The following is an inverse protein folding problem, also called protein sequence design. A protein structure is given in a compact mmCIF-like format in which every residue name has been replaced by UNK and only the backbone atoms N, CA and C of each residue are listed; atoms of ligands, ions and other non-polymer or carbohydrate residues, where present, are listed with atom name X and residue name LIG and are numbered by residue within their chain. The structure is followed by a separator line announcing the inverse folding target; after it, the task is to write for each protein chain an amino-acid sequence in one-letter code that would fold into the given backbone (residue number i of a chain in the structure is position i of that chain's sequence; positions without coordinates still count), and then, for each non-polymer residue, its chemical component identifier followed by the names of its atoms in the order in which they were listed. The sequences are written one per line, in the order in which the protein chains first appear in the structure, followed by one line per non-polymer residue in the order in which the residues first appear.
data_IF_445229224876
#
_entry.id   IF_445229224876
#
_cell.length_a   1.000
_cell.length_b   1.000
_cell.length_c   1.000
_cell.angle_alpha   90.00
_cell.angle_beta   90.00
_cell.angle_gamma   90.00
#
_symmetry.space_group_name_H-M   'P 1'
#
loop_
_entity.id
_entity.type
_entity.pdbx_description
1 polymer ?
#
# COMPACT_ATOMS: atom_id res chain seq x y z
N UNK A 1 -8.70 -28.31 -15.44
CA UNK A 1 -7.82 -27.63 -15.08
C UNK A 1 -6.83 -25.94 -14.90
N UNK A 2 -7.84 -24.98 -14.96
CA UNK A 2 -7.06 -23.90 -15.52
C UNK A 2 -5.96 -22.76 -15.27
N UNK A 3 -5.12 -22.05 -15.55
CA UNK A 3 -4.23 -22.05 -15.10
C UNK A 3 -4.72 -20.17 -13.90
N UNK A 4 -4.95 -20.67 -12.89
CA UNK A 4 -4.77 -19.71 -12.00
C UNK A 4 -3.79 -19.14 -11.59
N UNK A 5 -2.12 -19.59 -11.84
CA UNK A 5 -0.90 -18.71 -11.81
C UNK A 5 -0.81 -17.69 -12.86
N UNK A 6 -1.64 -18.14 -14.18
CA UNK A 6 -1.35 -17.00 -15.05
C UNK A 6 -2.31 -15.77 -14.89
N UNK A 7 -3.33 -16.09 -14.46
CA UNK A 7 -4.55 -15.20 -14.22
C UNK A 7 -3.84 -14.33 -12.91
N UNK A 8 -3.42 -14.87 -11.73
CA UNK A 8 -3.05 -14.06 -11.01
C UNK A 8 -1.78 -13.07 -11.22
N UNK A 9 -0.62 -13.55 -11.98
CA UNK A 9 0.47 -12.60 -12.15
C UNK A 9 -0.26 -11.91 -13.03
N UNK A 10 -1.32 -11.55 -14.11
CA UNK A 10 -2.12 -10.97 -14.95
C UNK A 10 -2.77 -10.13 -14.01
N UNK A 11 -3.62 -10.42 -12.92
CA UNK A 11 -4.29 -9.07 -11.91
C UNK A 11 -3.54 -8.44 -10.91
N UNK A 12 -2.24 -9.05 -11.07
CA UNK A 12 -0.70 -8.57 -9.63
C UNK A 12 -0.41 -7.32 -10.94
N UNK A 13 -0.17 -7.53 -11.53
CA UNK A 13 0.64 -6.87 -13.10
C UNK A 13 -0.40 -5.31 -13.24
N UNK A 14 -1.86 -5.80 -13.69
CA UNK A 14 -2.76 -4.61 -13.93
C UNK A 14 -3.13 -3.42 -12.47
N UNK A 15 -2.66 -4.72 -11.61
CA UNK A 15 -3.10 -3.90 -10.24
C UNK A 15 -2.07 -3.08 -10.09
N UNK A 16 -0.85 -2.98 -10.41
CA UNK A 16 0.94 -2.84 -10.07
C UNK A 16 0.82 -1.38 -11.12
N UNK A 17 0.26 -1.89 -12.55
CA UNK A 17 0.50 -0.52 -13.53
C UNK A 17 -0.90 0.22 -12.94
N UNK A 18 -2.03 -0.09 -12.56
CA UNK A 18 -3.09 1.11 -11.71
C UNK A 18 -2.65 2.01 -11.06
N UNK A 19 -1.89 1.09 -10.01
CA UNK A 19 -1.20 1.39 -8.92
C UNK A 19 -0.45 2.85 -9.25
N UNK A 20 0.77 2.45 -10.05
CA UNK A 20 1.91 3.37 -10.89
C UNK A 20 1.01 4.32 -11.54
N UNK A 21 0.16 4.36 -11.78
CA UNK A 21 -0.63 5.32 -12.51
C UNK A 21 -1.41 6.60 -12.12
N UNK A 22 -1.62 6.02 -10.60
CA UNK A 22 -2.22 6.54 -9.30
C UNK A 22 -1.41 7.58 -8.66
N UNK A 23 -0.02 6.51 -8.25
CA UNK A 23 1.14 7.23 -8.33
C UNK A 23 1.71 8.41 -9.04
N UNK A 24 1.83 8.40 -10.13
CA UNK A 24 2.12 9.17 -10.76
C UNK A 24 1.21 11.07 -11.23
N UNK A 25 0.09 10.26 -11.48
CA UNK A 25 -0.67 11.81 -11.41
C UNK A 25 -1.05 11.96 -10.08
N UNK A 26 -0.54 11.60 -8.27
CA UNK A 26 -0.68 12.39 -7.37
C UNK A 26 0.17 12.91 -7.03
N UNK A 27 2.21 12.64 -8.01
CA UNK A 27 3.22 13.19 -8.14
C UNK A 27 2.98 14.39 -8.82
N UNK A 28 2.05 14.64 -9.84
CA UNK A 28 1.84 16.20 -10.16
C UNK A 28 0.88 17.01 -9.85
N UNK A 29 -0.12 16.24 -9.15
CA UNK A 29 -0.92 17.23 -8.13
C UNK A 29 -0.60 17.76 -6.98
N UNK A 30 0.83 17.26 -6.18
CA UNK A 30 2.03 17.50 -5.13
C UNK A 30 3.34 18.04 -5.47
N UNK A 31 2.85 18.94 -6.30
CA UNK A 31 4.35 19.63 -6.45
C UNK A 31 4.93 20.04 -4.82
N UNK A 32 6.53 20.26 -4.43
CA UNK A 32 6.78 21.24 -3.44
C UNK A 32 6.46 22.43 -3.11
N UNK A 33 6.08 23.26 -3.87
CA UNK A 33 5.40 24.99 -3.69
C UNK A 33 4.41 24.61 -4.57
N UNK A 34 3.68 25.65 -4.01
CA UNK A 34 2.23 25.96 -4.25
C UNK A 34 1.36 24.84 -4.76
N UNK A 35 1.45 23.62 -4.13
CA UNK A 35 0.30 22.01 -3.97
C UNK A 35 -0.38 22.11 -2.69
N UNK A 36 -1.09 20.93 -3.25
CA UNK A 36 -2.61 21.19 -1.91
C UNK A 36 -1.87 21.29 -0.30
N UNK A 37 -2.72 21.71 0.40
CA UNK A 37 -2.34 21.94 1.81
C UNK A 37 -2.09 20.20 2.41
N UNK A 38 -1.24 20.17 3.78
CA UNK A 38 -0.87 19.19 4.04
C UNK A 38 -2.05 17.81 4.45
N UNK A 39 -3.39 18.39 4.84
CA UNK A 39 -4.76 17.81 5.14
C UNK A 39 -5.03 16.64 3.68
N UNK A 40 -5.17 17.92 2.50
CA UNK A 40 -5.51 17.15 1.25
C UNK A 40 -4.20 16.01 0.89
N UNK A 41 -2.75 16.39 1.26
CA UNK A 41 -2.00 15.34 0.85
C UNK A 41 -2.09 14.01 1.86
N UNK A 42 -2.13 14.43 3.16
CA UNK A 42 -2.21 13.15 3.48
C UNK A 42 -3.14 12.20 2.96
N UNK A 43 -4.57 12.91 3.02
CA UNK A 43 -5.64 12.08 2.16
C UNK A 43 -5.42 11.44 0.67
N UNK A 44 -4.79 12.00 -0.31
CA UNK A 44 -4.32 11.39 -1.52
C UNK A 44 -3.21 10.80 -1.41
N UNK A 45 -2.50 10.22 0.01
CA UNK A 45 -1.66 9.42 0.21
C UNK A 45 -2.39 8.38 1.04
N UNK A 46 -2.80 8.58 1.38
CA UNK A 46 -4.21 7.03 2.12
C UNK A 46 -5.02 6.55 0.86
N UNK A 47 -5.48 7.35 -0.45
CA UNK A 47 -5.94 6.83 -1.36
C UNK A 47 -5.21 5.90 -2.21
N UNK A 48 -3.21 6.12 -2.08
CA UNK A 48 -2.49 5.21 -3.05
C UNK A 48 -2.00 4.10 -1.86
N UNK A 49 -2.19 4.50 -0.83
CA UNK A 49 -1.61 3.11 0.26
C UNK A 49 -2.82 2.20 0.07
N UNK A 50 -4.40 2.56 -0.18
CA UNK A 50 -5.44 1.61 0.02
C UNK A 50 -5.33 1.19 -1.29
N UNK A 51 -4.65 1.42 -2.38
CA UNK A 51 -4.67 0.71 -3.77
C UNK A 51 -3.75 -0.14 -4.15
N UNK A 52 -2.52 -0.03 -2.90
CA UNK A 52 -1.20 -0.93 -3.02
C UNK A 52 -1.79 -1.75 -1.91
N UNK A 53 -2.73 -1.39 -0.69
CA UNK A 53 -2.56 -2.84 0.18
C UNK A 53 -3.87 -3.60 -0.76
N UNK A 54 -4.43 -3.28 -1.31
CA UNK A 54 -5.52 -3.89 -2.10
C UNK A 54 -5.36 -5.01 -2.96
N UNK A 55 -4.29 -4.56 -3.63
CA UNK A 55 -3.40 -5.58 -4.49
C UNK A 55 -2.48 -6.48 -4.14
N UNK A 56 -1.94 -5.48 -2.91
CA UNK A 56 -1.34 -7.31 -2.27
C UNK A 56 -1.97 -7.99 -1.16
N UNK A 57 -3.22 -7.94 -0.70
CA UNK A 57 -4.19 -8.51 -0.05
C UNK A 57 -4.39 -9.78 -1.16
N UNK A 58 -4.79 -9.24 -2.55
CA UNK A 58 -5.54 -10.00 -3.16
C UNK A 58 -4.27 -10.89 -3.88
N UNK A 59 -2.69 -10.17 -4.29
CA UNK A 59 -1.74 -10.66 -4.73
C UNK A 59 -0.92 -11.79 -3.36
N UNK A 60 -1.51 -12.09 -2.65
CA UNK A 60 -0.98 -13.33 -0.96
C UNK A 60 0.91 -13.21 -1.68
N UNK A 61 0.84 -14.44 -0.97
CA UNK A 61 2.27 -14.27 -0.65
C UNK A 61 3.61 -14.71 -1.72
N UNK A 62 2.96 -14.84 -2.63
CA UNK A 62 3.69 -14.07 -4.28
C UNK A 62 4.04 -12.87 -4.27
N UNK A 63 3.75 -11.89 -3.58
CA UNK A 63 3.83 -10.83 -3.77
C UNK A 63 5.39 -10.08 -2.47
N UNK A 64 5.86 -11.53 -1.54
CA UNK A 64 6.45 -11.42 -0.63
C UNK A 64 7.90 -11.46 -1.27
N UNK A 65 8.35 -11.09 -2.74
CA UNK A 65 10.04 -11.35 -2.65
C UNK A 65 10.42 -9.82 -2.44
N UNK A 66 11.83 -9.80 -2.07
CA UNK A 66 12.49 -8.89 -1.63
C UNK A 66 12.50 -7.59 -2.67
N UNK A 67 12.34 -8.06 -4.38
CA UNK A 67 11.80 -6.93 -5.40
C UNK A 67 10.66 -6.06 -4.53
N UNK A 68 9.54 -6.33 -4.31
CA UNK A 68 8.46 -6.47 -3.87
C UNK A 68 8.43 -5.06 -2.51
N UNK A 69 9.49 -5.40 -1.75
CA UNK A 69 10.00 -5.03 -0.42
C UNK A 69 10.77 -3.73 -0.20
N UNK A 70 11.23 -3.38 -1.68
CA UNK A 70 12.38 -2.36 -2.56
C UNK A 70 11.81 -1.48 -2.54
N UNK A 71 10.43 -1.91 -3.53
CA UNK A 71 9.50 -0.96 -4.71
C UNK A 71 8.26 -0.63 -3.31
N UNK A 72 7.88 -0.78 -2.80
CA UNK A 72 6.68 -0.57 -1.14
C UNK A 72 7.85 0.27 -0.08
N UNK A 73 8.93 0.06 -0.41
CA UNK A 73 10.15 0.82 0.86
C UNK A 73 9.99 2.43 0.27
N UNK A 74 10.46 2.36 -1.06
CA UNK A 74 10.97 3.43 -2.97
C UNK A 74 9.37 4.17 -2.41
N UNK A 75 7.93 3.48 -2.97
CA UNK A 75 6.61 4.16 -2.99
C UNK A 75 6.48 4.97 -1.78
N UNK A 76 6.96 4.49 -0.50
CA UNK A 76 6.63 5.09 0.81
C UNK A 76 7.22 6.34 0.91
N UNK A 77 8.84 6.20 0.70
CA UNK A 77 9.68 7.81 0.91
C UNK A 77 9.04 8.38 -0.05
N UNK A 78 8.87 8.03 -1.58
CA UNK A 78 8.29 8.99 -2.54
C UNK A 78 6.89 9.85 -1.62
N UNK A 79 5.79 9.11 -1.55
CA UNK A 79 4.77 9.73 -0.67
C UNK A 79 5.08 10.23 0.36
N UNK A 80 5.89 10.25 1.66
CA UNK A 80 6.22 10.59 2.94
C UNK A 80 6.57 12.13 2.52
N UNK A 81 7.50 11.98 1.24
CA UNK A 81 8.19 12.97 0.94
C UNK A 81 7.18 14.49 0.59
N UNK A 82 6.48 13.74 -0.49
CA UNK A 82 5.27 14.32 -1.72
C UNK A 82 4.79 14.88 -0.08
N UNK A 83 3.99 14.22 1.00
CA UNK A 83 2.55 14.68 2.14
C UNK A 83 3.71 15.80 2.81
N UNK A 84 5.19 16.27 3.11
CA UNK A 84 5.99 16.74 3.95
C UNK A 84 6.31 18.09 3.05
N UNK A 85 6.28 17.71 1.62
CA UNK A 85 6.82 18.85 1.07
C UNK A 85 8.02 18.71 0.81
N UNK A 86 8.76 17.87 1.58
CA UNK A 86 10.56 17.70 1.28
C UNK A 86 11.31 17.47 0.52
N UNK A 87 12.62 17.68 0.55
CA UNK A 87 13.80 17.07 -0.63
C UNK A 87 14.55 16.31 -0.68
N UNK A 88 14.65 15.40 -1.66
CA UNK A 88 15.32 14.54 -1.36
C UNK A 88 16.67 14.34 -0.15
N UNK A 89 17.16 15.14 0.02
CA UNK A 89 18.47 15.15 1.21
C UNK A 89 17.83 14.83 2.64
N UNK A 90 16.42 14.75 3.06
CA UNK A 90 15.79 14.75 4.24
C UNK A 90 15.69 12.89 4.65
N UNK A 91 16.66 12.52 5.77
CA UNK A 91 16.95 11.53 6.39
C UNK A 91 15.66 10.71 6.36
N UNK A 92 16.06 9.12 6.07
CA UNK A 92 14.69 8.13 6.70
C UNK A 92 13.90 8.73 7.99
N UNK A 93 15.02 8.76 8.78
CA UNK A 93 14.51 8.51 10.25
C UNK A 93 12.96 9.76 10.18
N UNK A 94 13.60 10.77 9.81
CA UNK A 94 12.85 12.12 9.28
C UNK A 94 11.66 11.80 8.64
N UNK A 95 11.65 10.71 7.54
CA UNK A 95 10.54 10.60 6.86
C UNK A 95 9.40 9.88 7.06
N UNK A 96 10.23 9.17 8.01
CA UNK A 96 9.35 7.73 9.09
C UNK A 96 8.70 8.22 9.91
N UNK A 97 8.56 9.57 10.42
CA UNK A 97 8.20 10.26 11.43
C UNK A 97 6.82 11.27 11.25
N UNK A 98 7.63 12.01 10.24
CA UNK A 98 7.04 13.56 10.40
C UNK A 98 5.39 13.32 9.38
N UNK A 99 5.43 13.03 8.14
CA UNK A 99 4.34 12.51 7.58
C UNK A 99 3.04 11.88 8.45
N UNK A 100 2.66 11.09 9.08
CA UNK A 100 2.07 10.26 10.00
C UNK A 100 1.46 9.13 8.97
N UNK A 101 2.08 8.75 7.95
CA UNK A 101 1.85 7.78 7.81
C UNK A 101 2.77 6.23 7.45
N UNK A 102 1.63 5.53 7.80
CA UNK A 102 1.95 4.09 7.98
C UNK A 102 2.51 3.48 6.69
N UNK A 103 4.11 3.16 6.57
CA UNK A 103 4.47 1.55 6.34
C UNK A 103 3.56 0.80 5.62
N UNK A 104 3.59 0.42 3.96
CA UNK A 104 2.59 -0.53 3.23
C UNK A 104 2.62 -1.55 3.90
N UNK A 105 3.90 -2.57 4.28
CA UNK A 105 4.04 -3.02 4.66
C UNK A 105 3.39 -3.60 6.33
N UNK A 106 3.56 -2.98 7.37
CA UNK A 106 3.09 -2.52 8.17
C UNK A 106 1.12 -2.81 8.29
N UNK A 107 0.67 -2.15 7.39
CA UNK A 107 -0.49 -1.97 7.05
C UNK A 107 -1.40 -3.40 6.18
N UNK A 108 -0.74 -3.59 5.53
CA UNK A 108 -0.58 -4.82 5.04
C UNK A 108 -0.54 -6.20 6.00
N UNK A 109 0.08 -6.25 6.76
CA UNK A 109 0.36 -7.39 8.24
C UNK A 109 -0.78 -7.17 9.18
N UNK A 110 -1.11 -5.88 9.14
CA UNK A 110 -1.89 -5.62 10.28
C UNK A 110 -3.51 -6.16 9.61
N UNK A 111 -3.50 -6.23 8.57
CA UNK A 111 -4.80 -6.25 7.67
C UNK A 111 -4.81 -7.74 7.34
N UNK A 112 -3.52 -8.80 7.26
CA UNK A 112 -3.83 -10.07 7.35
C UNK A 112 -3.97 -10.68 8.24
N UNK A 113 -3.44 -10.07 10.16
CA UNK A 113 -4.10 -10.58 10.73
C UNK A 113 -5.22 -10.51 11.11
N UNK A 114 -6.14 -9.84 10.95
CA UNK A 114 -7.08 -8.97 10.99
C UNK A 114 -8.40 -9.75 10.03
N UNK A 115 -7.82 -10.53 8.85
CA UNK A 115 -8.59 -11.25 8.15
C UNK A 115 -8.68 -12.49 8.75
N UNK A 116 -7.37 -13.03 8.88
CA UNK A 116 -7.13 -14.42 9.50
C UNK A 116 -7.93 -14.81 10.94
N UNK A 117 -8.25 -13.97 11.63
CA UNK A 117 -8.67 -14.08 13.17
C UNK A 117 -10.39 -13.63 12.57
N UNK A 118 -10.89 -13.28 11.58
CA UNK A 118 -12.15 -13.38 11.21
C UNK A 118 -12.31 -14.55 10.14
N UNK A 119 -11.86 -15.09 9.74
CA UNK A 119 -11.86 -16.53 9.08
C UNK A 119 -12.58 -17.88 10.53
N UNK A 120 -10.81 -17.26 11.40
CA UNK A 120 -10.67 -18.26 12.52
C UNK A 120 -12.43 -18.17 13.15
N UNK A 121 -12.78 -17.16 13.59
CA UNK A 121 -14.33 -16.71 14.32
C UNK A 121 -15.27 -17.37 13.82
N UNK A 122 -14.92 -16.91 11.90
CA UNK A 122 -16.22 -17.78 11.54
C UNK A 122 -16.02 -19.47 11.49
N UNK A 123 -15.44 -19.83 11.47
CA UNK A 123 -15.20 -20.96 11.54
C UNK A 123 -15.77 -21.45 12.89
N UNK A 124 -15.25 -20.83 13.98
CA UNK A 124 -15.64 -21.27 15.57
C UNK A 124 -17.04 -21.16 15.29
N UNK A 125 -17.82 -20.07 14.87
CA UNK A 125 -19.11 -19.55 14.69
C UNK A 125 -20.29 -20.90 13.77
N UNK A 126 -19.54 -21.56 12.90
CA UNK A 126 -19.90 -22.69 12.17
C UNK A 126 -20.51 -23.83 13.09
N UNK A 127 -19.46 -23.87 13.82
CA UNK A 127 -18.93 -24.83 14.91
C UNK A 127 -20.00 -25.12 15.97
N UNK A 128 -20.76 -23.85 16.36
CA UNK A 128 -21.63 -24.07 17.60
C UNK A 128 -22.91 -23.87 17.18
N UNK A 129 -23.62 -24.18 15.70
CA UNK A 129 -25.01 -24.60 15.20
C UNK A 129 -25.28 -26.17 15.47
N UNK A 130 -26.15 -26.77 15.84
CA UNK A 130 -26.36 -28.19 16.41
C UNK A 130 -27.52 -28.43 14.96
#
# INVERSE_FOLDING_TARGET
MIDVLLNFKQQVEYSTAKASGVRAALSRLMPNVGGPGQRRRALLASVSTSVLTYSIAIGGETLRTQKTRRRTTADYRLRALRVVCAYRTVTDDAIGVIPGITPIEIVAEGRRKLYGERESNLQRLQMEHP
#
